data_IF_846564400293
#
_entry.id   IF_846564400293
#
_cell.length_a   1.000
_cell.length_b   1.000
_cell.length_c   1.000
_cell.angle_alpha   90.00
_cell.angle_beta   90.00
_cell.angle_gamma   90.00
#
_symmetry.space_group_name_H-M   'P 1'
#
loop_
_entity.id
_entity.type
_entity.pdbx_description
1 polymer ?
#
# COMPACT_ATOMS: atom_id res chain seq x y z
N UNK A 1 2.02 12.76 1.18
CA UNK A 1 1.30 13.13 -0.10
C UNK A 1 2.21 12.68 -1.47
N UNK A 2 3.38 13.39 -1.51
CA UNK A 2 4.45 12.85 -3.05
C UNK A 2 4.65 11.55 -2.80
N UNK A 3 4.83 10.64 -2.14
CA UNK A 3 5.05 9.47 -2.26
C UNK A 3 3.83 8.55 -2.97
N UNK A 4 3.01 8.76 -2.16
CA UNK A 4 1.56 8.23 -2.78
C UNK A 4 1.25 8.57 -4.20
N UNK A 5 1.35 9.46 -4.47
CA UNK A 5 1.66 10.38 -6.15
C UNK A 5 2.78 9.83 -7.12
N UNK A 6 3.78 9.80 -6.14
CA UNK A 6 4.48 9.44 -7.55
C UNK A 6 4.08 7.40 -7.44
N UNK A 7 3.49 6.66 -6.82
CA UNK A 7 2.96 5.41 -6.56
C UNK A 7 1.95 4.99 -7.86
N UNK A 8 1.08 6.09 -7.64
CA UNK A 8 -0.06 5.63 -7.92
C UNK A 8 0.43 6.46 -9.75
N UNK A 9 1.38 7.22 -10.33
CA UNK A 9 1.57 7.23 -11.36
C UNK A 9 2.77 6.64 -12.04
N UNK A 10 3.16 5.18 -11.46
CA UNK A 10 4.43 5.06 -12.02
C UNK A 10 4.96 3.58 -11.32
N UNK A 11 4.02 3.22 -10.39
CA UNK A 11 4.18 1.67 -9.91
C UNK A 11 2.63 1.04 -10.08
N UNK A 12 2.73 -0.39 -10.06
CA UNK A 12 1.49 -0.80 -10.33
C UNK A 12 0.63 -0.75 -8.68
N UNK A 13 -0.90 -0.97 -9.66
CA UNK A 13 -1.68 -0.51 -8.79
C UNK A 13 -1.89 -1.16 -6.90
N UNK A 14 -1.42 -2.49 -7.22
CA UNK A 14 -1.67 -2.98 -5.89
C UNK A 14 -0.57 -2.43 -4.57
N UNK A 15 0.68 -2.01 -5.12
CA UNK A 15 1.44 -1.59 -4.52
C UNK A 15 0.93 0.52 -3.74
N UNK A 16 0.47 0.85 -4.91
CA UNK A 16 0.13 2.70 -4.69
C UNK A 16 -1.52 1.87 -3.62
N UNK A 17 -2.26 1.00 -4.01
CA UNK A 17 -3.35 1.16 -3.11
C UNK A 17 -2.77 0.30 -1.51
N UNK A 18 -1.97 -0.44 -1.67
CA UNK A 18 -1.28 -0.79 -0.29
C UNK A 18 -1.08 0.45 0.62
N UNK A 19 -0.05 1.02 -0.46
CA UNK A 19 0.46 2.03 0.55
C UNK A 19 -0.21 3.45 1.18
N UNK A 20 -1.29 3.24 0.10
CA UNK A 20 -2.52 4.55 0.01
C UNK A 20 -3.36 4.08 1.62
N UNK A 21 -3.43 2.59 1.73
CA UNK A 21 -4.39 2.03 3.12
C UNK A 21 -3.64 1.63 4.28
N UNK A 22 -2.20 1.91 4.03
CA UNK A 22 -1.15 1.91 4.98
C UNK A 22 -0.98 3.14 5.65
N UNK A 23 -1.30 4.02 5.09
CA UNK A 23 -0.54 5.83 5.34
C UNK A 23 -1.25 6.73 5.52
N UNK A 24 -2.57 6.51 4.67
CA UNK A 24 -3.87 7.33 4.24
C UNK A 24 -5.45 7.55 4.69
N UNK A 25 -5.47 6.45 5.16
CA UNK A 25 -6.99 5.55 5.69
C UNK A 25 -6.61 5.58 6.64
N UNK A 26 -6.06 6.51 8.04
CA UNK A 26 -6.29 6.56 9.32
C UNK A 26 -6.23 5.16 10.26
N UNK A 27 -6.11 3.91 10.05
CA UNK A 27 -6.40 2.76 10.10
C UNK A 27 -5.06 2.10 10.53
N UNK A 28 -3.55 2.59 10.68
CA UNK A 28 -3.01 1.72 10.86
C UNK A 28 -2.13 1.30 12.05
N UNK A 29 -1.88 0.65 12.54
CA UNK A 29 -1.11 -0.03 13.60
C UNK A 29 0.19 0.63 13.85
N UNK A 30 1.02 0.95 14.58
CA UNK A 30 2.15 0.60 14.98
C UNK A 30 3.47 0.27 14.90
N UNK A 31 2.83 -1.23 14.36
CA UNK A 31 3.48 -2.28 14.16
C UNK A 31 3.96 -2.55 12.68
N UNK A 32 5.02 -3.53 12.04
CA UNK A 32 4.39 -3.97 10.80
C UNK A 32 3.57 -4.92 10.89
N UNK A 33 2.67 -5.39 9.76
CA UNK A 33 1.95 -6.42 9.90
C UNK A 33 0.31 -5.94 9.58
N UNK A 34 0.05 -4.51 9.93
CA UNK A 34 -1.21 -4.23 10.38
C UNK A 34 -1.68 -3.41 9.10
N UNK A 35 -1.69 -3.91 7.97
CA UNK A 35 -2.58 -3.56 6.78
C UNK A 35 -4.04 -4.12 6.92
N UNK A 36 -4.81 -3.52 6.67
CA UNK A 36 -6.58 -3.64 6.50
C UNK A 36 -6.24 -4.56 5.58
N UNK A 37 -7.65 -5.87 5.76
CA UNK A 37 -7.51 -6.57 4.71
C UNK A 37 -8.17 -6.53 3.28
N UNK A 38 -8.39 -7.25 2.26
CA UNK A 38 -8.80 -6.44 0.73
C UNK A 38 -8.36 -5.82 0.07
N UNK A 39 -6.47 -5.87 0.81
CA UNK A 39 -5.63 -5.85 -0.23
C UNK A 39 -5.01 -6.90 -1.34
N UNK A 40 -4.60 -7.25 -2.79
CA UNK A 40 -3.91 -8.30 -3.40
C UNK A 40 -2.16 -7.62 -2.69
N UNK A 41 -1.70 -8.21 -1.51
CA UNK A 41 -0.45 -8.54 -1.30
C UNK A 41 0.33 -9.58 -2.33
N UNK A 42 -0.73 -10.75 -2.48
CA UNK A 42 0.14 -11.58 -3.36
C UNK A 42 0.67 -10.97 -4.71
N UNK A 43 -0.11 -10.26 -5.98
CA UNK A 43 0.77 -9.53 -6.61
C UNK A 43 2.18 -8.29 -5.86
N UNK A 44 1.71 -7.69 -4.83
CA UNK A 44 2.71 -6.89 -4.09
C UNK A 44 4.26 -7.77 -3.75
N UNK A 45 4.04 -8.95 -3.22
CA UNK A 45 5.21 -10.06 -3.10
C UNK A 45 5.71 -10.53 -4.29
N UNK A 46 5.07 -11.18 -5.34
CA UNK A 46 5.71 -11.15 -6.38
C UNK A 46 7.13 -10.42 -6.86
N UNK A 47 6.79 -9.19 -6.59
CA UNK A 47 7.95 -8.37 -7.19
C UNK A 47 9.28 -8.15 -6.82
N UNK A 48 9.58 -9.30 -5.47
CA UNK A 48 10.42 -9.05 -4.32
C UNK A 48 11.19 -10.99 -4.81
#
# INVERSE_FOLDING_TARGET
LLQASLLVRHAPAPVADAFCASRLAGGRGLAFGTLPGGLDLTAVLERV
#
